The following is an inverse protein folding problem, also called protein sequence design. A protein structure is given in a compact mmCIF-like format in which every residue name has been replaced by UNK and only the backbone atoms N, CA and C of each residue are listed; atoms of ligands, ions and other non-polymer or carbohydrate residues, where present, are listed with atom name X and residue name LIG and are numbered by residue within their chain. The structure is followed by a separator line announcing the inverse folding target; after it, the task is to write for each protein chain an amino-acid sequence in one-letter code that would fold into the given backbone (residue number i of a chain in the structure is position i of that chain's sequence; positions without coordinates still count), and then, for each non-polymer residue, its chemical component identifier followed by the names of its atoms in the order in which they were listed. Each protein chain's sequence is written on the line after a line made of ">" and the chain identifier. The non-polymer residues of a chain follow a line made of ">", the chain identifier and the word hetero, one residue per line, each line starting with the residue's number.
data_IF_546860925373
#
_entry.id   IF_546860925373
#
_cell.length_a   1.000
_cell.length_b   1.000
_cell.length_c   1.000
_cell.angle_alpha   90.00
_cell.angle_beta   90.00
_cell.angle_gamma   90.00
#
_symmetry.space_group_name_H-M   'P 1'
#
loop_
_entity.id
_entity.type
_entity.pdbx_description
1 polymer ?
#
# COMPACT_ATOMS: atom_id res chain seq x y z
N UNK A 1 21.03 -17.01 22.76
CA UNK A 1 20.34 -16.50 21.60
C UNK A 1 20.52 -17.61 20.23
N UNK A 2 21.55 -18.28 20.01
CA UNK A 2 21.18 -19.64 18.66
C UNK A 2 20.18 -20.10 18.92
N UNK A 3 19.51 -20.78 20.30
CA UNK A 3 18.15 -21.33 20.26
C UNK A 3 16.95 -20.97 20.06
N UNK A 4 16.76 -19.49 20.09
CA UNK A 4 15.66 -19.03 19.78
C UNK A 4 15.45 -18.47 18.62
N UNK A 5 16.97 -18.14 17.67
CA UNK A 5 16.67 -18.21 16.06
C UNK A 5 16.76 -19.31 15.54
N UNK A 6 17.42 -20.49 15.93
CA UNK A 6 16.82 -21.80 15.29
C UNK A 6 14.93 -22.08 15.81
N UNK A 7 14.59 -21.59 16.75
CA UNK A 7 12.95 -21.76 16.62
C UNK A 7 12.41 -20.93 15.46
N UNK A 8 12.88 -19.70 15.50
CA UNK A 8 12.39 -18.91 14.49
C UNK A 8 12.36 -19.51 13.17
N UNK A 9 13.63 -19.75 12.37
CA UNK A 9 13.87 -20.60 11.62
C UNK A 9 13.02 -21.53 11.24
N UNK A 10 12.99 -22.21 12.14
CA UNK A 10 11.63 -23.56 12.21
C UNK A 10 10.06 -23.91 12.27
N UNK A 11 10.06 -22.30 12.76
CA UNK A 11 8.64 -21.86 12.30
C UNK A 11 8.06 -21.00 10.95
N UNK A 12 9.32 -20.88 10.35
CA UNK A 12 9.29 -20.72 8.83
C UNK A 12 9.40 -18.83 8.60
N UNK A 13 10.19 -18.07 9.74
CA UNK A 13 10.15 -16.48 9.56
C UNK A 13 10.90 -16.31 8.22
N UNK A 14 12.08 -17.51 7.84
CA UNK A 14 12.58 -16.91 6.83
C UNK A 14 12.23 -17.47 5.24
N UNK A 15 10.98 -18.08 5.33
CA UNK A 15 9.91 -18.41 4.00
C UNK A 15 10.24 -16.95 3.43
N UNK A 16 10.55 -17.16 1.64
CA UNK A 16 10.47 -16.05 1.16
C UNK A 16 9.26 -15.36 0.50
N UNK A 17 9.62 -13.95 0.81
CA UNK A 17 8.02 -13.25 0.76
C UNK A 17 7.05 -13.28 1.72
N UNK A 18 7.75 -13.98 2.99
CA UNK A 18 6.35 -13.30 4.33
C UNK A 18 6.05 -12.17 4.66
N UNK A 19 7.42 -11.97 5.03
CA UNK A 19 7.00 -10.25 5.17
C UNK A 19 6.09 -9.15 4.45
N UNK A 20 6.36 -9.79 3.03
CA UNK A 20 5.43 -8.85 2.14
C UNK A 20 4.40 -9.54 2.32
N UNK A 21 4.23 -10.38 2.34
CA UNK A 21 2.11 -11.23 2.70
C UNK A 21 2.06 -10.74 4.17
N UNK A 22 2.66 -10.26 5.02
CA UNK A 22 1.85 -10.22 6.07
C UNK A 22 1.73 -8.74 5.91
N UNK A 23 2.77 -7.52 5.30
CA UNK A 23 2.36 -6.76 5.27
C UNK A 23 1.67 -6.44 4.57
N UNK A 24 0.95 -7.10 3.66
CA UNK A 24 -0.45 -6.87 2.38
C UNK A 24 -1.65 -7.25 3.45
N UNK A 25 -1.96 -8.11 3.82
CA UNK A 25 -2.43 -8.62 4.21
C UNK A 25 -3.43 -7.89 5.47
N UNK A 26 -2.57 -7.18 6.33
CA UNK A 26 -2.38 -6.18 6.90
C UNK A 26 -3.35 -5.22 7.02
N UNK A 27 -2.57 -4.97 5.42
CA UNK A 27 -2.60 -3.08 4.67
C UNK A 27 -4.43 -3.25 4.60
N UNK A 28 -4.95 -4.68 3.87
CA UNK A 28 -6.24 -4.58 3.26
C UNK A 28 -7.22 -4.62 4.40
N UNK A 29 -6.91 -5.61 5.78
CA UNK A 29 -7.66 -5.92 6.60
C UNK A 29 -7.77 -4.20 7.13
N UNK A 30 -7.03 -3.29 7.34
CA UNK A 30 -6.95 -1.99 7.82
C UNK A 30 -7.67 -1.53 7.42
N UNK A 31 -7.79 -1.21 5.67
CA UNK A 31 -8.64 -0.28 4.52
C UNK A 31 -10.04 -1.09 4.60
N UNK A 32 -10.33 -2.56 4.91
CA UNK A 32 -11.25 -3.18 4.97
C UNK A 32 -12.13 -2.27 6.17
N UNK A 33 -11.67 -2.40 7.59
CA UNK A 33 -12.36 -2.00 8.67
C UNK A 33 -12.38 -0.17 8.47
N UNK A 34 -12.00 0.06 8.30
CA UNK A 34 -11.57 1.74 8.69
C UNK A 34 -12.48 2.22 7.36
N UNK A 35 -12.66 1.63 6.13
CA UNK A 35 -13.42 2.12 4.79
C UNK A 35 -14.95 1.72 5.57
N UNK A 36 -15.29 0.16 6.17
CA UNK A 36 -16.36 0.50 6.60
C UNK A 36 -17.12 1.15 7.89
N UNK A 37 -16.05 1.83 8.68
CA UNK A 37 -16.53 2.45 9.38
C UNK A 37 -16.93 4.13 9.04
N UNK A 38 -16.45 4.54 8.29
CA UNK A 38 -16.65 5.69 7.31
C UNK A 38 -18.31 5.66 6.79
N UNK A 39 -19.21 4.53 6.96
CA UNK A 39 -20.59 4.12 6.80
C UNK A 39 -21.46 4.85 7.84
N UNK A 40 -20.74 4.82 9.07
CA UNK A 40 -21.52 4.85 10.09
C UNK A 40 -21.41 6.59 10.50
N UNK A 41 -22.65 7.08 10.99
CA UNK A 41 -22.96 8.48 11.46
C UNK A 41 -21.92 8.69 12.56
N UNK A 42 -21.25 8.06 13.77
CA UNK A 42 -20.43 8.26 14.89
C UNK A 42 -19.17 8.77 14.54
N UNK A 43 -18.64 8.04 13.32
CA UNK A 43 -17.56 8.36 12.77
C UNK A 43 -17.09 9.68 12.15
N UNK A 44 -18.39 10.22 11.20
CA UNK A 44 -18.65 11.03 10.07
C UNK A 44 -18.74 12.36 11.32
N UNK A 45 -19.12 11.92 12.27
CA UNK A 45 -18.60 13.27 13.51
C UNK A 45 -17.30 13.44 13.82
N UNK A 46 -16.96 12.03 13.79
CA UNK A 46 -15.62 11.99 15.35
C UNK A 46 -15.11 12.83 13.65
N UNK A 47 -14.94 12.36 12.94
CA UNK A 47 -13.98 13.09 11.49
C UNK A 47 -14.16 14.72 11.55
N UNK A 48 -14.96 15.75 12.05
CA UNK A 48 -15.00 16.89 11.73
C UNK A 48 -13.67 17.61 11.98
N UNK A 49 -13.11 17.48 13.34
CA UNK A 49 -12.29 17.94 13.26
C UNK A 49 -10.95 17.84 12.59
N UNK A 50 -10.97 16.40 12.03
CA UNK A 50 -9.59 16.37 11.53
C UNK A 50 -9.77 16.87 9.93
N UNK A 51 -10.89 16.90 9.37
CA UNK A 51 -11.47 17.09 7.76
C UNK A 51 -10.53 18.90 8.45
N UNK A 52 -11.83 19.19 9.00
CA UNK A 52 -12.08 21.12 8.84
C UNK A 52 -10.16 21.52 9.00
N UNK A 53 -9.09 21.00 9.79
CA UNK A 53 -7.99 21.38 9.66
C UNK A 53 -7.21 20.98 8.95
N UNK A 54 -7.72 19.61 8.17
CA UNK A 54 -6.70 19.30 7.05
C UNK A 54 -6.60 19.62 5.71
N UNK A 55 -5.01 20.57 5.30
CA UNK A 55 -4.63 20.86 4.74
C UNK A 55 -5.09 20.65 3.02
N UNK A 56 -5.25 19.54 3.37
CA UNK A 56 -4.73 18.49 2.07
C UNK A 56 -6.81 18.23 1.83
N UNK A 57 -7.54 18.03 2.72
CA UNK A 57 -8.72 17.40 3.02
C UNK A 57 -9.72 18.12 3.08
N UNK A 58 -9.76 19.60 3.51
CA UNK A 58 -10.81 20.43 4.06
C UNK A 58 -11.78 20.85 3.07
N UNK A 59 -11.44 20.50 1.58
CA UNK A 59 -12.40 21.13 0.92
C UNK A 59 -13.56 19.65 0.78
N UNK A 60 -13.30 18.87 0.94
CA UNK A 60 -14.41 17.97 1.20
C UNK A 60 -15.91 18.32 1.60
N UNK A 61 -15.61 19.20 2.75
CA UNK A 61 -17.20 19.37 3.18
C UNK A 61 -17.85 20.47 2.32
N UNK A 62 -17.34 21.67 2.16
CA UNK A 62 -17.59 22.18 0.83
C UNK A 62 -18.42 21.40 -0.27
N UNK A 63 -18.03 20.35 -1.06
CA UNK A 63 -17.78 19.60 -2.04
C UNK A 63 -19.31 18.70 -1.27
N UNK A 64 -19.11 17.64 -0.51
CA UNK A 64 -20.00 16.75 -0.29
C UNK A 64 -20.65 17.03 0.70
N UNK A 65 -20.57 17.87 1.50
CA UNK A 65 -20.93 17.58 2.90
C UNK A 65 -20.34 16.89 4.16
N UNK A 66 -20.72 16.76 5.27
CA UNK A 66 -19.96 16.00 6.81
C UNK A 66 -20.25 14.31 6.21
N UNK A 67 -21.71 13.75 6.18
CA UNK A 67 -21.65 12.49 5.39
C UNK A 67 -21.37 12.12 4.00
N UNK A 68 -21.32 12.83 3.05
CA UNK A 68 -21.04 12.99 1.86
C UNK A 68 -18.93 12.52 1.61
N UNK A 69 -18.36 13.12 2.51
CA UNK A 69 -16.80 13.38 3.03
C UNK A 69 -16.54 11.93 3.30
N UNK A 70 -17.02 11.59 4.69
CA UNK A 70 -17.08 10.50 5.26
C UNK A 70 -17.22 8.56 4.56
N UNK A 71 -18.31 9.37 3.39
CA UNK A 71 -18.71 8.00 2.58
C UNK A 71 -17.33 7.99 1.14
N UNK A 72 -17.10 9.23 0.68
CA UNK A 72 -16.01 9.99 -0.38
C UNK A 72 -14.55 9.18 -0.01
N UNK A 73 -14.51 9.13 1.52
CA UNK A 73 -13.21 8.33 2.13
C UNK A 73 -13.07 7.13 2.35
N UNK A 74 -14.54 6.52 2.70
CA UNK A 74 -14.76 5.01 2.47
C UNK A 74 -15.16 4.16 1.41
N UNK A 75 -15.14 5.26 0.51
CA UNK A 75 -14.87 4.40 -0.92
C UNK A 75 -13.66 4.51 -1.44
N UNK A 76 -12.99 5.51 -1.17
CA UNK A 76 -11.59 5.58 -1.40
C UNK A 76 -10.87 4.60 -0.32
N UNK A 77 -10.78 4.48 0.64
CA UNK A 77 -10.26 3.31 1.23
C UNK A 77 -10.41 2.12 0.96
N UNK A 78 -11.59 1.42 0.99
CA UNK A 78 -11.96 0.22 -0.04
C UNK A 78 -11.41 0.31 -1.14
N UNK A 79 -11.42 1.18 -2.02
CA UNK A 79 -10.49 0.87 -3.37
C UNK A 79 -9.26 0.71 -3.36
N UNK A 80 -8.27 1.62 -2.20
CA UNK A 80 -7.02 0.96 -2.32
C UNK A 80 -6.84 -0.23 -1.87
N UNK A 81 -7.22 -0.87 -0.69
CA UNK A 81 -7.49 -2.13 -0.73
C UNK A 81 -8.23 -2.89 -1.09
N UNK A 82 -9.03 -2.76 -1.72
CA UNK A 82 -9.48 -4.05 -2.83
C UNK A 82 -7.99 -3.67 -4.02
N UNK A 83 -7.29 -2.57 -4.39
CA UNK A 83 -6.20 -2.56 -5.69
C UNK A 83 -4.75 -3.40 -4.69
N UNK A 84 -4.27 -3.20 -3.31
CA UNK A 84 -3.67 -3.68 -2.92
C UNK A 84 -3.71 -5.30 -2.83
N UNK A 85 -5.46 -5.80 -2.17
CA UNK A 85 -5.65 -7.02 -2.56
C UNK A 85 -5.33 -7.58 -3.68
N UNK A 86 -5.80 -6.76 -4.37
CA UNK A 86 -5.42 -7.62 -6.36
C UNK A 86 -3.97 -7.60 -6.95
N UNK A 87 -3.26 -7.20 -6.02
CA UNK A 87 -1.79 -6.96 -6.03
C UNK A 87 -1.08 -8.45 -5.68
N UNK A 88 -1.83 -9.02 -5.15
CA UNK A 88 -1.37 -10.49 -4.93
C UNK A 88 -1.40 -11.14 -6.68
N UNK A 89 -1.97 -10.86 -6.91
CA UNK A 89 -2.30 -11.14 -8.32
C UNK A 89 -1.53 -10.76 -9.75
N UNK A 90 -1.84 -9.26 -9.52
CA UNK A 90 -0.92 -8.07 -10.74
C UNK A 90 -0.47 -7.59 -9.83
N UNK A 91 0.68 -7.03 -9.76
CA UNK A 91 1.31 -6.05 -9.58
C UNK A 91 1.18 -4.96 -10.24
N UNK A 92 1.04 -4.37 -10.69
CA UNK A 92 0.33 -3.16 -11.66
C UNK A 92 -1.13 -2.82 -10.44
N UNK A 93 -1.80 -3.07 -10.38
CA UNK A 93 -2.86 -2.96 -9.34
C UNK A 93 -2.62 -2.96 -7.91
N UNK A 94 -1.49 -3.70 -7.64
CA UNK A 94 -0.90 -3.37 -5.93
C UNK A 94 -0.17 -2.14 -5.98
N UNK A 95 0.81 -1.82 -7.45
CA UNK A 95 1.60 -0.63 -7.35
C UNK A 95 0.51 0.83 -7.13
N UNK A 96 -0.72 0.81 -8.11
CA UNK A 96 -1.83 1.46 -7.72
C UNK A 96 -2.35 2.01 -6.89
N UNK A 97 -2.67 0.62 -5.91
CA UNK A 97 -3.33 0.41 -3.91
C UNK A 97 -2.20 1.38 -3.22
N UNK A 98 -1.46 0.68 -3.76
CA UNK A 98 -0.25 1.07 -2.81
C UNK A 98 0.16 3.03 -2.89
N UNK A 99 0.51 3.72 -4.22
CA UNK A 99 0.18 4.63 -4.63
C UNK A 99 -0.60 5.52 -3.61
N UNK A 100 -2.10 5.30 -4.16
CA UNK A 100 -3.38 5.77 -3.41
C UNK A 100 -3.33 5.55 -1.79
N UNK A 101 -2.80 4.66 -1.23
CA UNK A 101 -2.38 4.57 -0.17
C UNK A 101 -1.57 5.12 0.55
N UNK A 102 -0.01 5.80 0.08
CA UNK A 102 0.55 6.59 0.87
C UNK A 102 0.36 8.15 0.72
N UNK A 103 -0.75 8.58 -0.46
CA UNK A 103 -0.90 9.66 -0.78
C UNK A 103 -2.30 10.14 0.64
N UNK A 104 -3.10 8.72 0.58
CA UNK A 104 -3.63 8.76 2.13
C UNK A 104 -3.77 9.61 3.25
N UNK A 105 -2.23 8.67 3.79
CA UNK A 105 -1.73 8.52 4.87
C UNK A 105 -1.16 9.53 4.69
N UNK A 106 -0.44 10.57 3.61
CA UNK A 106 0.40 11.96 3.87
C UNK A 106 -0.74 12.71 3.80
N UNK A 107 -1.98 12.84 3.40
CA UNK A 107 -3.16 13.59 3.76
C UNK A 107 -3.48 13.57 5.23
N UNK A 108 -3.29 12.35 5.73
CA UNK A 108 -3.52 12.33 7.34
C UNK A 108 -2.63 13.00 7.70
N UNK A 109 -1.28 12.67 7.86
CA UNK A 109 -0.13 13.26 8.60
C UNK A 109 -0.59 14.51 8.16
N UNK A 110 -0.31 15.28 7.35
CA UNK A 110 -0.85 17.05 6.99
C UNK A 110 -1.55 17.30 7.93
N UNK A 111 -2.25 16.99 8.65
CA UNK A 111 -3.22 17.78 9.86
C UNK A 111 -2.19 17.65 11.05
N UNK A 112 -1.86 16.86 10.89
CA UNK A 112 -1.56 16.92 12.88
C UNK A 112 -0.85 18.37 13.11
N UNK A 113 0.03 19.20 12.09
CA UNK A 113 0.30 20.55 12.55
C UNK A 113 -0.65 21.47 12.57
N UNK A 114 -1.70 21.07 12.08
CA UNK A 114 -2.80 22.01 11.84
C UNK A 114 -4.21 21.80 12.99
N UNK A 115 -3.75 20.23 13.46
CA UNK A 115 -4.62 20.48 14.85
C UNK A 115 -5.06 20.99 15.95
N UNK A 116 -5.72 21.51 16.13
CA UNK A 116 -5.73 23.03 17.53
C UNK A 116 -5.51 22.21 18.67
N UNK A 117 -6.22 20.79 18.68
CA UNK A 117 -5.87 19.98 20.32
C UNK A 117 -4.94 18.55 19.88
N UNK A 118 -3.80 18.66 18.89
CA UNK A 118 -3.48 17.41 18.97
C UNK A 118 -2.13 16.96 19.74
N UNK A 119 -2.24 17.84 20.80
CA UNK A 119 -1.43 17.98 21.87
C UNK A 119 -2.01 17.99 23.06
N UNK A 120 -1.78 17.70 23.98
CA UNK A 120 -2.66 17.92 25.58
C UNK A 120 -2.25 18.50 26.72
N UNK A 121 -2.80 19.76 26.76
CA UNK A 121 -2.31 21.17 27.05
C UNK A 121 -2.19 21.17 28.82
N UNK A 122 -3.06 19.85 29.06
CA UNK A 122 -2.73 19.58 30.54
C UNK A 122 -1.60 19.37 31.10
N UNK A 123 -0.56 18.56 30.31
CA UNK A 123 0.66 17.89 31.11
C UNK A 123 1.96 18.88 30.17
N UNK A 124 1.91 19.78 30.05
CA UNK A 124 3.15 20.70 28.97
C UNK A 124 2.41 20.63 27.30
N UNK A 125 1.52 20.16 26.92
CA UNK A 125 1.89 20.00 25.41
C UNK A 125 2.50 19.54 24.82
N UNK A 126 3.41 19.78 23.58
CA UNK A 126 4.53 19.07 22.92
C UNK A 126 4.93 18.42 23.78
N UNK A 127 5.36 16.79 23.74
CA UNK A 127 5.44 15.54 22.40
C UNK A 127 4.18 15.24 23.60
N UNK A 128 3.28 15.36 24.64
CA UNK A 128 2.32 14.21 24.90
C UNK A 128 0.73 14.65 24.06
N UNK A 129 0.79 13.71 22.94
CA UNK A 129 -0.06 13.70 22.69
C UNK A 129 -1.63 12.92 22.58
N UNK A 130 -2.76 13.83 22.20
CA UNK A 130 -4.08 13.48 22.72
C UNK A 130 -4.57 12.30 21.80
N UNK A 131 -5.76 11.83 21.53
CA UNK A 131 -6.21 10.95 21.41
C UNK A 131 -6.09 10.71 19.96
N UNK A 132 -6.60 12.68 19.45
CA UNK A 132 -6.94 13.11 17.90
C UNK A 132 -5.45 12.81 17.52
N UNK A 133 -4.38 12.92 17.79
CA UNK A 133 -2.82 13.12 17.32
C UNK A 133 -2.02 11.95 17.48
N UNK A 134 -2.12 11.17 18.30
CA UNK A 134 -2.07 9.76 18.86
C UNK A 134 -2.97 8.83 17.37
N UNK A 135 -4.40 9.16 16.87
CA UNK A 135 -4.61 8.14 16.55
C UNK A 135 -4.70 8.55 14.88
N UNK A 136 -3.66 9.66 14.64
CA UNK A 136 -3.51 10.44 13.45
C UNK A 136 -1.24 9.79 13.10
N UNK A 137 -1.18 9.98 14.48
CA UNK A 137 0.34 9.51 14.47
C UNK A 137 0.96 8.18 13.75
N UNK A 138 0.08 6.99 14.17
CA UNK A 138 -0.35 5.83 13.67
C UNK A 138 0.00 5.60 12.12
N UNK A 139 -0.53 6.72 11.12
CA UNK A 139 -0.60 6.84 9.90
C UNK A 139 0.89 6.57 9.04
N UNK A 140 1.73 6.97 10.13
CA UNK A 140 3.37 7.21 10.04
C UNK A 140 3.74 5.53 9.52
N UNK A 141 3.69 4.96 10.02
CA UNK A 141 3.93 3.54 10.27
C UNK A 141 3.07 2.98 9.00
N UNK A 142 1.42 3.52 8.76
CA UNK A 142 0.67 2.80 7.69
C UNK A 142 1.55 3.25 6.47
N UNK A 143 1.74 4.69 6.40
CA UNK A 143 2.81 4.95 5.36
C UNK A 143 4.03 4.19 4.73
N UNK A 144 4.51 4.16 5.95
CA UNK A 144 6.45 3.05 5.60
C UNK A 144 5.43 1.60 5.11
N UNK A 145 4.44 0.63 5.82
CA UNK A 145 3.77 0.05 5.24
C UNK A 145 3.83 -0.11 3.91
N UNK A 146 3.08 1.09 3.32
CA UNK A 146 2.46 1.26 1.89
C UNK A 146 3.69 1.09 1.28
N UNK A 147 4.60 2.19 1.68
CA UNK A 147 5.86 2.44 0.73
C UNK A 147 6.49 1.39 0.45
N UNK A 148 6.64 0.44 1.46
CA UNK A 148 7.16 -0.75 0.94
C UNK A 148 6.45 -1.48 -0.16
N UNK A 149 5.45 -1.21 0.34
CA UNK A 149 4.53 -2.62 -0.69
C UNK A 149 4.74 -1.97 -2.12
N UNK A 150 5.09 -0.74 -2.43
CA UNK A 150 5.12 -0.28 -3.74
C UNK A 150 6.28 -0.29 -3.70
N UNK A 151 7.55 -0.09 -2.99
CA UNK A 151 9.05 -0.61 -3.84
C UNK A 151 9.02 -1.77 -4.25
N UNK A 152 8.19 -2.90 -3.34
CA UNK A 152 8.18 -4.33 -3.82
C UNK A 152 7.52 -4.32 -5.18
N UNK A 153 6.64 -4.47 -5.40
CA UNK A 153 5.59 -4.52 -6.06
C UNK A 153 6.54 -3.90 -7.93
N UNK A 154 6.74 -2.44 -7.47
CA UNK A 154 7.87 -2.08 -8.25
C UNK A 154 9.21 -3.18 -8.64
N UNK A 155 9.89 -3.68 -7.68
CA UNK A 155 10.92 -4.39 -8.30
C UNK A 155 10.23 -5.83 -8.62
N UNK A 156 9.01 -6.62 -8.15
CA UNK A 156 8.16 -8.10 -8.98
C UNK A 156 8.07 -7.56 -10.34
N UNK A 157 7.51 -6.22 -10.89
CA UNK A 157 6.93 -5.88 -11.76
C UNK A 157 8.18 -6.07 -13.09
N UNK A 158 9.27 -5.03 -12.52
CA UNK A 158 10.40 -4.75 -13.33
C UNK A 158 11.21 -6.16 -13.98
N UNK A 159 11.43 -6.87 -12.66
CA UNK A 159 12.02 -8.52 -13.27
C UNK A 159 11.38 -9.00 -14.16
N UNK A 160 9.97 -9.39 -13.92
CA UNK A 160 9.00 -9.96 -14.47
C UNK A 160 9.28 -9.77 -16.10
N UNK A 161 9.37 -8.05 -16.57
CA UNK A 161 9.57 -7.75 -17.59
C UNK A 161 10.75 -8.04 -18.39
N UNK A 162 11.77 -7.99 -17.27
CA UNK A 162 13.66 -7.87 -17.73
C UNK A 162 13.46 -9.47 -18.62
N UNK A 163 12.67 -10.83 -17.78
CA UNK A 163 12.60 -12.14 -17.92
C UNK A 163 11.97 -11.99 -19.40
N UNK A 164 11.17 -11.69 -19.79
CA UNK A 164 10.32 -11.85 -21.03
C UNK A 164 11.03 -10.89 -22.11
N UNK A 165 11.67 -9.67 -22.13
CA UNK A 165 11.96 -9.87 -22.84
C UNK A 165 13.30 -10.11 -23.40
N UNK A 166 14.01 -10.47 -22.46
CA UNK A 166 15.48 -11.53 -22.74
C UNK A 166 14.39 -12.96 -23.47
N UNK A 167 13.43 -13.33 -23.20
CA UNK A 167 13.13 -14.92 -24.19
C UNK A 167 12.72 -14.09 -25.42
N UNK A 168 12.05 -13.25 -25.72
CA UNK A 168 11.70 -12.67 -26.70
C UNK A 168 13.01 -12.31 -28.05
N UNK A 169 13.76 -12.44 -27.31
CA UNK A 169 15.58 -11.94 -27.52
C UNK A 169 16.17 -13.04 -28.23
N UNK A 170 16.17 -13.85 -27.41
CA UNK A 170 16.17 -15.20 -27.44
C UNK A 170 15.57 -16.03 -28.43
N UNK A 171 14.35 -15.81 -28.74
CA UNK A 171 13.40 -16.66 -29.67
C UNK A 171 13.96 -16.12 -31.27
N UNK A 172 13.94 -14.88 -31.34
CA UNK A 172 14.24 -13.80 -32.52
C UNK A 172 15.67 -14.29 -33.02
N UNK A 173 16.60 -14.46 -32.26
CA UNK A 173 17.69 -14.96 -33.01
C UNK A 173 18.11 -16.49 -32.71
N UNK A 174 16.84 -17.19 -32.62
CA UNK A 174 16.84 -18.83 -32.82
C UNK A 174 16.24 -18.89 -34.21
N UNK A 175 15.52 -17.90 -34.74
CA UNK A 175 14.54 -17.80 -35.79
C UNK A 175 15.28 -18.05 -37.20
N UNK A 176 15.18 -18.64 -38.28
CA UNK A 176 15.23 -19.77 -39.37
C UNK A 176 16.73 -20.10 -39.30
N UNK A 177 17.62 -19.85 -38.55
CA UNK A 177 19.39 -20.71 -38.88
C UNK A 177 19.00 -22.16 -38.85
N UNK A 178 18.33 -22.97 -38.37
CA UNK A 178 18.47 -24.34 -37.83
C UNK A 178 17.86 -25.47 -39.48
N UNK A 179 17.56 -24.72 -40.64
CA UNK A 179 16.76 -25.87 -41.94
C UNK A 179 17.31 -25.66 -43.55
N UNK A 180 18.96 -25.45 -43.04
CA UNK A 180 19.67 -25.52 -44.01
C UNK A 180 20.75 -26.18 -44.27
N UNK A 181 21.41 -27.32 -43.35
CA UNK A 181 22.45 -28.00 -43.80
C UNK A 181 22.41 -29.55 -43.40
N UNK A 182 21.20 -30.06 -43.91
CA UNK A 182 21.06 -31.32 -43.60
C UNK A 182 20.15 -31.62 -44.92
N UNK A 183 20.65 -31.30 -46.27
CA UNK A 183 20.58 -31.86 -47.35
C UNK A 183 21.47 -32.16 -49.35
N UNK A 184 22.57 -32.20 -48.82
CA UNK A 184 23.24 -32.28 -49.34
C UNK A 184 25.16 -33.51 -49.06
N UNK A 185 24.65 -34.38 -48.35
CA UNK A 185 25.40 -35.75 -48.50
C UNK A 185 24.91 -37.01 -48.89
N UNK A 186 23.84 -37.14 -49.84
CA UNK A 186 23.39 -38.15 -50.62
C UNK A 186 23.37 -38.14 -52.00
N UNK A 187 24.57 -37.98 -53.05
CA UNK A 187 24.17 -38.09 -54.15
C UNK A 187 25.99 -38.26 -54.81
N UNK A 188 26.19 -39.42 -54.98
CA UNK A 188 27.58 -39.52 -55.86
C UNK A 188 28.17 -41.33 -55.05
#
# INVERSE_FOLDING_TARGET
>A
MNWLIGVLIKLGILKDDLDYHVVRVSMVIIFAFFGYSKWFSYEAQGLIPLITHGPLISWLYPVFGIRGAGRFLGVSEWSFGTLLLLGFWNKTLGILGAIGSCFSFIATLTIIPFLPNAWTASVGGFPAMSADGAFLMKDLVLFAASFYLLRQDVIRASSSKSITESQEGIILNEGPRGRGLHGQAERS
#
